data_IF_549965716525
#
_entry.id   IF_549965716525
#
_cell.length_a   1.000
_cell.length_b   1.000
_cell.length_c   1.000
_cell.angle_alpha   90.00
_cell.angle_beta   90.00
_cell.angle_gamma   90.00
#
_symmetry.space_group_name_H-M   'P 1'
#
loop_
_entity.id
_entity.type
_entity.pdbx_description
1 polymer ?
#
# COMPACT_ATOMS: atom_id res chain seq x y z
N UNK A 1 -8.04 -21.61 -4.88
CA UNK A 1 -7.75 -20.32 -4.10
C UNK A 1 -7.72 -19.04 -4.68
N UNK A 2 -7.82 -18.15 -4.58
CA UNK A 2 -7.30 -16.78 -4.55
C UNK A 2 -6.71 -16.48 -3.23
N UNK A 3 -5.68 -16.02 -3.02
CA UNK A 3 -5.17 -14.96 -1.91
C UNK A 3 -4.33 -13.57 -2.77
N UNK A 4 -4.21 -13.02 -1.53
CA UNK A 4 -3.51 -11.56 -2.17
C UNK A 4 -1.82 -11.20 -1.60
N UNK A 5 -0.94 -10.95 -2.52
CA UNK A 5 -0.12 -10.11 -1.97
C UNK A 5 -0.04 -9.10 -2.15
N UNK A 6 1.06 -8.17 -1.15
CA UNK A 6 1.40 -7.45 -1.00
C UNK A 6 2.31 -6.62 -1.76
N UNK A 7 2.93 -5.74 -2.96
CA UNK A 7 4.06 -5.04 -3.25
C UNK A 7 3.96 -4.07 -2.47
N UNK A 8 5.63 -3.91 -2.56
CA UNK A 8 5.72 -2.19 -2.22
C UNK A 8 6.08 -2.20 -0.86
N UNK A 9 5.17 -2.86 -0.28
CA UNK A 9 4.49 -2.31 0.94
C UNK A 9 3.86 -1.01 1.07
N UNK A 10 3.08 -1.11 0.14
CA UNK A 10 2.19 -0.27 -0.62
C UNK A 10 0.72 -0.48 -0.66
N UNK A 11 -0.17 -0.59 0.41
CA UNK A 11 -1.90 -1.05 0.05
C UNK A 11 -2.29 -1.04 -1.14
N UNK A 12 -1.77 0.31 -1.89
CA UNK A 12 -2.78 0.52 -3.21
C UNK A 12 -2.17 -0.90 -4.34
N UNK A 13 -0.94 -1.41 -3.50
CA UNK A 13 -0.60 -2.33 -4.63
C UNK A 13 -0.87 -4.25 -4.19
N UNK A 14 -2.13 -4.05 -3.99
CA UNK A 14 -2.53 -5.88 -3.05
C UNK A 14 -2.77 -6.20 -4.64
N UNK A 15 -2.75 -7.51 -4.75
CA UNK A 15 -2.95 -8.21 -6.27
C UNK A 15 -3.23 -9.70 -5.92
N UNK A 16 -4.04 -10.23 -6.22
CA UNK A 16 -4.57 -11.26 -6.25
C UNK A 16 -3.80 -12.24 -7.08
N UNK A 17 -3.35 -13.43 -6.25
CA UNK A 17 -3.12 -14.52 -6.81
C UNK A 17 -3.88 -15.91 -6.76
N UNK A 18 -3.48 -16.71 -8.04
CA UNK A 18 -4.35 -18.44 -7.96
C UNK A 18 -3.06 -18.98 -7.42
N UNK A 19 -3.52 -19.81 -6.85
CA UNK A 19 -2.99 -20.74 -5.58
C UNK A 19 -3.94 -22.02 -5.65
N UNK A 20 -3.25 -23.32 -5.85
CA UNK A 20 -3.59 -24.49 -5.91
C UNK A 20 -2.95 -25.16 -4.31
N UNK A 21 -4.15 -26.75 -4.56
CA UNK A 21 -3.74 -27.31 -3.08
C UNK A 21 -2.03 -27.60 -2.73
N UNK A 22 -1.44 -27.98 -3.62
CA UNK A 22 -0.28 -28.62 -3.25
C UNK A 22 0.98 -27.07 -3.00
N UNK A 23 0.11 -26.14 -3.44
CA UNK A 23 1.17 -24.80 -4.05
C UNK A 23 1.44 -24.38 -2.37
N UNK A 24 2.71 -24.53 -2.23
CA UNK A 24 3.91 -24.15 -0.84
C UNK A 24 4.09 -22.62 -1.23
N UNK A 25 4.05 -21.94 0.08
CA UNK A 25 4.33 -20.26 -0.16
C UNK A 25 5.84 -20.17 -0.84
N UNK A 26 6.82 -20.48 -0.41
CA UNK A 26 8.73 -20.70 -1.07
C UNK A 26 8.37 -21.07 -2.43
N UNK A 27 7.64 -22.05 -3.17
CA UNK A 27 7.35 -22.23 -4.36
C UNK A 27 6.67 -21.23 -5.34
N UNK A 28 5.29 -20.70 -4.51
CA UNK A 28 4.36 -20.13 -5.27
C UNK A 28 5.03 -18.59 -5.40
N UNK A 29 4.76 -17.99 -3.60
CA UNK A 29 4.63 -16.47 -3.35
C UNK A 29 6.03 -16.11 -3.67
N UNK A 30 7.09 -16.70 -3.13
CA UNK A 30 8.47 -16.26 -2.71
C UNK A 30 8.79 -16.24 -4.02
N UNK A 31 8.83 -16.73 -4.79
CA UNK A 31 8.98 -16.75 -6.24
C UNK A 31 8.75 -15.86 -7.39
N UNK A 32 7.79 -15.28 -6.83
CA UNK A 32 7.24 -13.78 -7.65
C UNK A 32 8.45 -12.67 -7.50
N UNK A 33 9.04 -12.80 -6.48
CA UNK A 33 10.10 -11.64 -6.42
C UNK A 33 11.58 -11.91 -6.76
N UNK A 34 11.68 -12.90 -7.21
CA UNK A 34 13.04 -13.41 -7.24
C UNK A 34 13.76 -12.67 -8.73
N UNK A 35 15.13 -12.73 -8.54
CA UNK A 35 15.47 -11.65 -9.92
C UNK A 35 16.47 -12.74 -11.08
N UNK A 36 16.07 -13.84 -10.39
CA UNK A 36 17.39 -15.26 -11.45
C UNK A 36 16.35 -15.07 -12.59
N UNK A 37 15.68 -14.10 -12.75
CA UNK A 37 14.64 -14.53 -14.19
C UNK A 37 13.46 -15.60 -14.54
N UNK A 38 13.28 -15.85 -13.16
CA UNK A 38 12.23 -17.25 -12.87
C UNK A 38 10.94 -16.20 -12.10
N UNK A 39 11.32 -15.46 -11.39
CA UNK A 39 10.09 -14.15 -11.27
C UNK A 39 9.82 -13.04 -11.49
N UNK A 40 8.83 -12.82 -11.31
CA UNK A 40 8.69 -10.76 -11.37
C UNK A 40 9.49 -9.86 -10.96
N UNK A 41 10.69 -10.18 -9.84
CA UNK A 41 11.57 -9.27 -9.53
C UNK A 41 12.56 -8.69 -10.27
N UNK A 42 12.74 -9.78 -11.36
CA UNK A 42 13.86 -9.58 -12.42
C UNK A 42 13.31 -8.17 -13.32
N UNK A 43 12.05 -7.96 -13.68
CA UNK A 43 11.42 -7.42 -14.64
C UNK A 43 10.80 -6.06 -13.67
N UNK A 44 10.74 -5.79 -12.73
CA UNK A 44 9.60 -4.61 -11.96
C UNK A 44 10.42 -4.62 -10.38
N UNK A 45 10.31 -3.78 -9.82
CA UNK A 45 11.01 -3.41 -8.40
C UNK A 45 9.55 -3.53 -7.40
N UNK A 46 9.41 -4.87 -6.45
CA UNK A 46 8.72 -5.18 -5.86
C UNK A 46 8.81 -5.11 -4.30
N UNK A 47 10.29 -4.35 -3.88
CA UNK A 47 10.54 -4.16 -2.90
C UNK A 47 10.52 -2.75 -2.46
N UNK A 48 10.05 -2.67 -0.98
CA UNK A 48 9.93 -0.91 -0.46
C UNK A 48 10.31 0.10 -1.29
N UNK A 49 12.19 -0.40 -0.98
CA UNK A 49 12.87 0.77 -1.47
C UNK A 49 14.40 0.44 -1.96
N UNK A 50 15.17 0.89 -2.68
CA UNK A 50 16.68 0.65 -2.63
C UNK A 50 16.99 0.29 -1.34
N UNK A 51 17.15 0.29 -0.06
CA UNK A 51 17.49 0.60 0.67
C UNK A 51 17.33 -1.01 1.43
N UNK A 52 16.12 -1.70 0.96
CA UNK A 52 15.73 -3.19 1.07
C UNK A 52 16.64 -4.23 0.63
N UNK A 53 16.56 -5.29 0.96
CA UNK A 53 17.52 -6.91 0.52
C UNK A 53 15.80 -6.60 -1.01
N UNK A 54 16.89 -7.27 -2.15
CA UNK A 54 16.18 -7.65 -3.25
C UNK A 54 14.56 -8.56 -3.21
N UNK A 55 14.66 -9.14 -2.57
CA UNK A 55 14.14 -10.59 -2.01
C UNK A 55 13.89 -10.77 -0.65
N UNK A 56 12.17 -10.99 -0.31
CA UNK A 56 11.87 -10.69 1.20
C UNK A 56 12.39 -11.84 1.86
N UNK A 57 12.60 -11.73 3.33
CA UNK A 57 13.21 -12.88 4.03
C UNK A 57 12.26 -13.56 4.95
N UNK A 58 10.92 -13.33 4.52
CA UNK A 58 9.80 -14.13 5.04
C UNK A 58 8.34 -13.43 4.60
N UNK A 59 7.27 -13.82 5.40
CA UNK A 59 5.76 -13.57 4.87
C UNK A 59 4.98 -14.01 5.76
N UNK A 60 4.58 -12.66 6.18
CA UNK A 60 3.53 -12.60 7.00
C UNK A 60 1.94 -13.00 7.08
N UNK A 61 0.77 -12.99 7.18
CA UNK A 61 -0.52 -13.11 6.95
C UNK A 61 -0.94 -11.77 7.58
N UNK A 62 -2.28 -10.83 6.99
CA UNK A 62 -2.37 -10.38 7.95
C UNK A 62 -3.84 -10.76 8.72
N UNK A 63 -3.93 -10.17 9.80
CA UNK A 63 -4.73 -10.75 10.56
C UNK A 63 -5.81 -9.64 10.81
N UNK A 64 -6.36 -8.64 10.46
CA UNK A 64 -6.78 -7.33 10.58
C UNK A 64 -8.66 -8.00 10.13
N UNK A 65 -9.04 -7.27 10.94
CA UNK A 65 -10.87 -7.79 10.91
C UNK A 65 -11.23 -7.41 9.45
N UNK A 66 -10.66 -5.91 9.04
CA UNK A 66 -11.06 -6.28 7.84
C UNK A 66 -12.68 -4.48 7.89
N UNK A 67 -12.64 -4.54 6.56
CA UNK A 67 -14.20 -3.41 6.11
C UNK A 67 -15.18 -4.42 5.07
N UNK A 68 -16.13 -4.65 5.65
CA UNK A 68 -17.18 -5.06 5.42
C UNK A 68 -18.24 -4.35 4.31
N UNK A 69 -18.34 -4.51 3.39
CA UNK A 69 -19.05 -4.12 2.35
C UNK A 69 -20.27 -4.43 2.40
N UNK A 70 -21.17 -3.20 1.51
CA UNK A 70 -22.78 -3.68 1.53
C UNK A 70 -23.25 -4.85 0.75
N UNK A 71 -21.91 -5.47 0.12
CA UNK A 71 -22.09 -6.69 -0.53
C UNK A 71 -21.81 -8.19 0.45
N UNK A 72 -21.51 -7.67 1.48
CA UNK A 72 -20.96 -8.64 2.43
C UNK A 72 -19.48 -8.92 1.82
N UNK A 73 -18.65 -8.44 1.40
CA UNK A 73 -17.42 -8.98 1.51
C UNK A 73 -16.31 -7.91 2.25
N UNK A 74 -15.58 -8.71 2.32
CA UNK A 74 -14.46 -7.77 3.23
C UNK A 74 -13.18 -7.00 2.13
N UNK A 75 -12.98 -6.04 2.24
CA UNK A 75 -11.65 -5.29 2.24
C UNK A 75 -10.74 -5.28 3.13
N UNK A 76 -9.45 -5.05 2.85
CA UNK A 76 -8.54 -4.89 3.64
C UNK A 76 -8.59 -3.50 4.65
N UNK A 77 -8.03 -3.40 5.21
CA UNK A 77 -7.74 -2.10 6.01
C UNK A 77 -6.56 -1.38 5.85
N UNK A 78 -6.37 -0.10 6.21
CA UNK A 78 -5.15 0.43 5.99
C UNK A 78 -3.96 0.46 7.02
N UNK A 79 -4.74 -0.30 8.10
CA UNK A 79 -3.56 -0.76 9.33
C UNK A 79 -3.50 -2.53 9.39
N UNK A 80 -3.85 -2.64 8.30
CA UNK A 80 -3.73 -4.61 7.71
C UNK A 80 -2.64 -5.52 7.92
N UNK A 81 -1.28 -4.24 7.87
CA UNK A 81 0.16 -4.20 7.94
C UNK A 81 0.72 -3.32 9.32
N UNK A 82 -0.43 -3.58 10.20
CA UNK A 82 0.41 -3.35 11.60
C UNK A 82 0.96 -4.26 11.83
N UNK A 83 2.28 -4.24 13.03
CA UNK A 83 2.66 -5.26 14.08
C UNK A 83 1.80 -6.12 14.65
N UNK A 84 0.62 -5.67 15.09
CA UNK A 84 -0.42 -6.15 15.80
C UNK A 84 -1.19 -7.55 15.04
N UNK A 85 -1.87 -7.22 14.21
CA UNK A 85 -2.24 -8.15 13.04
C UNK A 85 -0.92 -8.97 12.08
N UNK A 86 0.15 -8.97 12.66
CA UNK A 86 0.80 -10.05 11.49
C UNK A 86 1.29 -10.80 12.22
N UNK A 87 0.61 -11.61 11.27
CA UNK A 87 1.36 -13.35 11.94
C UNK A 87 1.94 -14.05 10.78
N UNK A 88 3.22 -14.88 11.31
CA UNK A 88 4.50 -15.53 10.60
C UNK A 88 4.02 -16.56 9.97
N UNK A 89 4.07 -16.82 8.77
CA UNK A 89 3.89 -17.99 7.97
C UNK A 89 4.90 -18.96 7.77
N UNK A 90 4.83 -19.74 7.88
CA UNK A 90 5.75 -21.19 7.76
C UNK A 90 5.71 -21.60 5.78
N UNK A 91 6.73 -21.12 5.54
CA UNK A 91 7.49 -21.65 4.21
C UNK A 91 7.38 -22.72 3.45
N UNK A 92 7.11 -23.30 4.19
CA UNK A 92 7.55 -24.87 3.67
C UNK A 92 5.79 -25.80 3.73
N UNK A 93 5.22 -24.98 4.54
CA UNK A 93 3.59 -25.71 4.49
C UNK A 93 2.60 -24.57 3.43
N UNK A 94 1.92 -25.88 2.51
CA UNK A 94 0.67 -25.65 2.02
C UNK A 94 0.23 -24.08 1.85
N UNK A 95 0.26 -23.21 1.28
CA UNK A 95 -0.87 -21.64 1.37
C UNK A 95 -2.32 -21.75 1.85
N UNK A 96 -2.93 -23.16 1.34
CA UNK A 96 -4.27 -23.25 2.08
C UNK A 96 -4.21 -23.88 3.18
N UNK A 97 -3.53 -24.04 3.72
CA UNK A 97 -3.53 -24.64 5.27
C UNK A 97 -3.33 -23.56 6.30
N UNK A 98 -2.97 -22.36 5.85
CA UNK A 98 -2.59 -21.43 6.59
C UNK A 98 -3.63 -20.15 6.30
N UNK A 99 -3.99 -19.85 5.65
CA UNK A 99 -4.74 -18.82 4.69
C UNK A 99 -6.27 -18.78 4.32
N UNK A 100 -6.98 -18.17 5.12
CA UNK A 100 -8.05 -18.07 4.43
C UNK A 100 -8.51 -17.55 2.94
N UNK A 101 -9.12 -18.05 2.12
CA UNK A 101 -9.52 -17.04 0.92
C UNK A 101 -9.49 -15.70 0.88
N UNK A 102 -8.82 -15.36 -0.58
CA UNK A 102 -8.90 -13.83 -0.26
C UNK A 102 -8.11 -13.07 1.18
N UNK A 103 -7.28 -13.60 1.54
CA UNK A 103 -6.44 -13.26 3.08
C UNK A 103 -5.01 -12.59 2.25
N UNK A 104 -4.28 -11.28 2.91
CA UNK A 104 -3.35 -10.73 2.74
C UNK A 104 -2.13 -11.21 3.14
N UNK A 105 -1.38 -11.45 2.41
CA UNK A 105 0.06 -11.73 2.90
C UNK A 105 1.11 -10.85 2.49
N UNK A 106 1.96 -10.43 3.04
CA UNK A 106 2.41 -9.15 2.89
C UNK A 106 3.76 -9.78 3.29
N UNK A 107 4.92 -9.36 2.65
CA UNK A 107 6.37 -10.08 2.72
C UNK A 107 7.01 -9.14 3.65
N UNK A 108 7.98 -9.92 3.70
CA UNK A 108 8.76 -9.23 5.40
C UNK A 108 9.95 -8.94 4.58
N UNK A 109 10.16 -7.66 4.85
CA UNK A 109 11.66 -6.65 3.90
C UNK A 109 12.28 -6.52 5.48
N UNK A 110 13.77 -6.31 5.15
CA UNK A 110 15.23 -6.66 5.71
C UNK A 110 15.87 -5.16 5.02
N UNK A 111 16.41 -4.23 6.20
CA UNK A 111 16.93 -3.50 5.38
C UNK A 111 18.30 -4.03 5.16
N UNK A 112 18.97 -3.60 3.78
CA UNK A 112 19.80 -4.12 3.60
C UNK A 112 21.08 -3.15 3.78
N UNK A 113 21.91 -3.46 4.52
CA UNK A 113 23.09 -2.21 5.50
C UNK A 113 23.71 -1.81 4.82
N UNK A 114 24.08 -3.23 3.22
CA UNK A 114 25.30 -3.05 2.54
C UNK A 114 24.82 -1.69 1.32
N UNK A 115 23.73 -1.84 1.03
CA UNK A 115 23.03 -1.17 0.16
C UNK A 115 23.59 0.65 0.97
N UNK A 116 22.55 0.46 1.99
CA UNK A 116 22.56 1.93 2.67
C UNK A 116 23.89 2.80 2.60
N UNK A 117 25.30 1.67 3.00
CA UNK A 117 26.82 1.94 3.18
C UNK A 117 26.82 2.58 1.81
N UNK A 118 26.79 1.14 0.69
CA UNK A 118 27.20 1.99 -0.67
C UNK A 118 26.74 3.16 -1.01
N UNK A 119 25.20 3.29 -0.64
CA UNK A 119 24.22 5.07 -1.05
C UNK A 119 25.16 5.62 -0.05
N UNK A 120 25.72 5.59 0.75
CA UNK A 120 26.11 6.84 1.73
C UNK A 120 27.46 7.01 1.43
N UNK A 121 28.31 6.11 1.07
CA UNK A 121 29.38 6.00 0.43
C UNK A 121 29.36 6.96 -1.03
N UNK A 122 28.64 6.64 -1.52
CA UNK A 122 28.75 7.67 -3.04
C UNK A 122 28.00 8.96 -3.03
N UNK A 123 27.13 9.23 -1.80
CA UNK A 123 26.42 10.52 -1.48
C UNK A 123 27.63 11.41 -1.09
N UNK A 124 28.48 10.64 -0.42
CA UNK A 124 29.50 11.07 0.75
C UNK A 124 30.92 11.57 -0.24
N UNK A 125 31.36 10.39 -1.28
CA UNK A 125 32.18 10.93 -2.31
C UNK A 125 31.56 12.46 -3.50
N UNK A 126 30.34 12.44 -3.32
CA UNK A 126 29.64 13.62 -4.60
C UNK A 126 29.78 14.85 -3.67
N UNK A 127 29.40 14.66 -2.01
CA UNK A 127 29.46 15.93 -1.22
C UNK A 127 30.77 16.42 -1.28
N UNK A 128 31.98 15.53 -0.83
CA UNK A 128 33.33 15.47 -1.22
C UNK A 128 34.34 16.19 -2.88
N UNK A 129 33.38 15.84 -3.30
CA UNK A 129 34.04 16.47 -4.96
C UNK A 129 33.52 18.22 -5.27
N UNK A 130 32.32 18.14 -4.10
CA UNK A 130 31.29 19.33 -4.41
C UNK A 130 31.77 20.54 -2.52
N UNK A 131 33.14 19.79 -1.87
CA UNK A 131 33.77 21.14 -0.94
C UNK A 131 33.72 22.12 -1.50
N UNK A 132 33.70 22.96 -0.83
CA UNK A 132 34.57 24.45 -1.07
C UNK A 132 35.61 24.66 -1.27
N UNK A 133 36.31 25.29 -2.29
CA UNK A 133 37.42 25.20 -2.62
C UNK A 133 38.68 25.55 -1.05
N UNK A 134 38.29 26.37 -0.56
CA UNK A 134 38.75 26.96 1.03
C UNK A 134 38.95 26.01 1.79
N UNK A 135 38.19 25.11 1.68
CA UNK A 135 38.57 23.66 2.71
C UNK A 135 39.08 21.94 1.54
N UNK A 136 38.48 21.90 0.60
CA UNK A 136 38.79 20.90 -0.18
C UNK A 136 40.66 20.68 -0.22
N UNK A 137 40.83 19.15 -0.16
CA UNK A 137 42.32 18.95 -0.29
C UNK A 137 42.22 19.21 -1.87
N UNK A 138 41.75 18.98 -2.35
CA UNK A 138 41.78 18.63 -3.87
C UNK A 138 41.17 19.90 -4.71
N UNK A 139 41.30 21.35 -4.93
CA UNK A 139 40.66 22.37 -5.29
C UNK A 139 39.86 22.00 -6.40
N UNK A 140 39.05 22.76 -7.13
CA UNK A 140 38.12 22.88 -8.39
C UNK A 140 38.19 20.72 -8.72
N UNK A 141 37.83 19.85 -8.00
CA UNK A 141 37.81 18.44 -8.51
C UNK A 141 36.32 18.45 -8.75
N UNK A 142 35.57 19.49 -8.64
CA UNK A 142 33.66 19.40 -8.68
C UNK A 142 33.17 18.96 -10.02
N UNK A 143 31.95 18.00 -9.35
CA UNK A 143 31.96 17.00 -11.13
C UNK A 143 31.39 18.18 -12.35
N UNK A 144 30.98 19.62 -11.84
CA UNK A 144 30.68 20.61 -12.62
C UNK A 144 31.96 21.09 -13.37
N UNK A 145 33.13 21.12 -12.37
CA UNK A 145 34.31 21.58 -13.35
C UNK A 145 34.87 20.91 -13.97
N UNK A 146 35.29 19.27 -13.94
CA UNK A 146 35.11 18.26 -14.80
C UNK A 146 33.94 18.20 -16.01
N UNK A 147 33.06 18.70 -15.75
CA UNK A 147 32.18 18.86 -17.16
C UNK A 147 32.78 20.29 -18.18
N UNK A 148 33.09 21.15 -17.16
CA UNK A 148 33.31 22.75 -17.65
C UNK A 148 34.59 22.08 -18.70
N UNK A 149 35.94 21.27 -18.04
CA UNK A 149 36.97 20.77 -18.70
C UNK A 149 36.77 20.21 -19.45
N UNK A 150 35.32 19.42 -20.11
CA UNK A 150 35.07 18.38 -21.37
C UNK A 150 34.25 19.33 -22.25
N UNK A 151 33.53 20.15 -21.72
CA UNK A 151 32.79 21.13 -22.84
C UNK A 151 33.57 22.05 -23.90
N UNK A 152 34.96 22.51 -22.90
CA UNK A 152 36.23 23.29 -23.53
C UNK A 152 36.54 23.01 -24.64
N UNK A 153 36.79 22.09 -25.03
CA UNK A 153 37.39 21.25 -26.32
C UNK A 153 36.03 21.49 -27.53
N UNK A 154 34.68 20.87 -26.97
CA UNK A 154 33.86 20.94 -27.82
C UNK A 154 33.58 22.39 -28.28
N UNK A 155 33.10 23.53 -27.36
CA UNK A 155 33.14 25.15 -27.58
C UNK A 155 33.86 25.71 -28.69
N UNK A 156 35.45 25.06 -28.63
CA UNK A 156 36.57 25.70 -29.21
C UNK A 156 36.39 25.07 -30.34
N UNK A 157 36.03 24.13 -30.65
CA UNK A 157 35.73 23.25 -32.36
C UNK A 157 34.06 24.11 -32.32
N UNK A 158 33.24 24.30 -32.39
CA UNK A 158 32.20 25.11 -32.73
C UNK A 158 32.34 26.92 -32.52
N UNK A 159 33.79 26.95 -32.41
CA UNK A 159 34.23 28.29 -32.81
C UNK A 159 33.83 29.61 -31.43
N UNK A 160 32.88 28.93 -30.74
CA UNK A 160 32.23 29.57 -29.13
C UNK A 160 33.32 30.23 -28.41
N UNK A 161 34.06 30.74 -28.87
CA UNK A 161 35.48 30.99 -27.93
C UNK A 161 35.11 32.50 -26.83
N UNK A 162 33.99 32.90 -27.06
CA UNK A 162 33.74 33.42 -25.39
C UNK A 162 33.01 32.30 -24.26
N UNK A 163 32.29 31.48 -24.93
CA UNK A 163 31.49 30.07 -23.83
C UNK A 163 33.02 29.73 -23.58
N UNK A 164 34.01 29.14 -24.19
CA UNK A 164 35.28 28.83 -23.88
C UNK A 164 35.97 29.10 -22.48
N UNK A 165 35.70 30.86 -23.27
CA UNK A 165 36.37 31.85 -22.06
C UNK A 165 36.02 32.19 -20.59
N UNK A 166 35.17 31.77 -20.74
CA UNK A 166 34.31 31.92 -19.30
C UNK A 166 34.11 30.66 -19.07
N UNK A 167 33.89 29.19 -19.33
CA UNK A 167 34.43 27.94 -18.66
C UNK A 167 35.92 27.60 -18.11
N UNK A 168 36.86 28.18 -18.70
CA UNK A 168 38.00 28.58 -18.26
C UNK A 168 38.53 29.26 -17.42
N UNK A 169 37.84 30.25 -16.90
CA UNK A 169 37.68 31.19 -15.63
C UNK A 169 36.89 31.02 -14.43
N UNK A 170 35.82 29.87 -14.86
CA UNK A 170 35.02 29.30 -13.64
C UNK A 170 35.83 28.10 -13.38
N UNK A 171 35.99 27.18 -13.71
CA UNK A 171 37.36 26.06 -13.69
C UNK A 171 38.70 26.36 -12.65
N UNK A 172 38.72 27.22 -12.61
CA UNK A 172 40.26 27.75 -11.74
C UNK A 172 40.08 28.05 -10.66
N UNK A 173 40.24 27.58 -9.70
CA UNK A 173 40.45 27.60 -8.13
C UNK A 173 40.05 28.36 -7.22
N UNK A 174 39.40 28.99 -6.43
CA UNK A 174 39.24 30.32 -5.88
C UNK A 174 38.50 30.97 -6.79
N UNK A 175 37.84 30.91 -8.12
CA UNK A 175 37.26 31.83 -8.90
C UNK A 175 35.87 32.57 -8.18
N UNK A 176 35.35 31.72 -7.62
CA UNK A 176 34.05 31.94 -7.01
C UNK A 176 34.50 32.65 -5.63
N UNK A 177 33.86 34.10 -5.06
CA UNK A 177 33.15 34.29 -3.39
C UNK A 177 33.36 33.24 -2.79
N UNK A 178 34.02 33.67 -1.37
CA UNK A 178 34.31 32.40 -0.03
C UNK A 178 32.89 32.05 0.45
N UNK A 179 31.59 33.49 -0.34
CA UNK A 179 29.83 33.42 0.18
C UNK A 179 29.11 32.30 -0.58
N UNK A 180 29.79 32.47 -1.98
CA UNK A 180 29.49 31.68 -3.00
C UNK A 180 29.60 30.50 -3.10
N UNK A 181 30.87 29.72 -2.42
CA UNK A 181 31.51 28.55 -2.05
C UNK A 181 30.65 28.00 -1.16
N UNK A 182 30.48 28.40 0.12
CA UNK A 182 29.54 27.72 0.45
C UNK A 182 28.34 28.14 0.44
N UNK A 183 27.25 28.92 0.18
CA UNK A 183 26.01 28.69 -0.38
C UNK A 183 25.74 27.92 -1.69
N UNK A 184 26.45 27.57 -2.23
CA UNK A 184 26.40 26.31 -3.34
C UNK A 184 27.04 24.89 -2.56
N UNK A 185 27.96 24.82 -1.65
CA UNK A 185 27.96 23.79 -0.85
C UNK A 185 26.81 23.21 -0.20
N UNK A 186 25.89 24.37 0.70
CA UNK A 186 24.55 24.15 1.11
C UNK A 186 23.70 24.05 0.61
N UNK A 187 23.50 23.99 -0.71
CA UNK A 187 22.51 23.64 -1.82
C UNK A 187 22.69 22.13 -1.92
N UNK A 188 24.23 21.59 -2.26
CA UNK A 188 24.42 20.74 -2.37
C UNK A 188 23.98 19.39 -1.25
N UNK A 189 23.81 19.95 -0.35
CA UNK A 189 23.65 19.35 1.25
C UNK A 189 21.80 19.05 0.84
N UNK A 190 21.37 20.39 1.11
CA UNK A 190 20.13 20.01 1.08
C UNK A 190 19.26 19.07 -0.42
N UNK A 191 20.33 19.27 -2.04
CA UNK A 191 19.90 18.21 -2.89
C UNK A 191 20.05 16.58 -2.29
N UNK A 192 21.31 16.58 -1.47
CA UNK A 192 21.47 14.52 -1.44
C UNK A 192 20.78 14.80 -0.05
N UNK A 193 19.95 15.73 0.82
CA UNK A 193 18.91 15.11 1.50
C UNK A 193 17.58 15.20 1.09
N UNK A 194 17.39 15.64 -0.23
CA UNK A 194 16.15 15.50 -1.21
C UNK A 194 16.16 14.08 -2.18
N UNK A 195 17.04 13.94 -2.18
CA UNK A 195 17.74 12.38 -2.61
C UNK A 195 17.42 11.14 -1.90
N UNK A 196 18.09 11.78 -1.25
CA UNK A 196 17.82 10.42 0.58
C UNK A 196 16.59 10.47 0.55
N UNK A 197 15.77 11.66 0.84
CA UNK A 197 14.03 11.13 1.05
C UNK A 197 13.43 10.49 0.05
N UNK A 198 13.93 10.97 -1.52
CA UNK A 198 12.77 10.47 -2.57
C UNK A 198 13.29 8.62 -2.60
N UNK A 199 14.07 8.55 -2.04
CA UNK A 199 14.96 6.66 -1.88
C UNK A 199 14.14 6.18 -0.79
N UNK A 200 14.28 7.04 0.51
CA UNK A 200 13.37 6.59 1.68
C UNK A 200 11.84 6.15 1.98
N UNK A 201 11.74 7.48 0.97
CA UNK A 201 10.00 6.86 0.85
C UNK A 201 9.71 6.49 -0.49
N UNK A 202 11.05 5.70 -1.45
CA UNK A 202 10.91 4.92 -2.63
C UNK A 202 9.64 5.69 -3.65
N UNK A 203 9.72 7.35 -3.65
CA UNK A 203 9.04 7.54 -4.49
C UNK A 203 10.07 7.23 -5.81
N UNK A 204 11.30 7.25 -5.91
CA UNK A 204 12.16 6.77 -7.04
C UNK A 204 12.37 5.26 -6.04
N UNK A 205 12.89 4.18 -7.02
CA UNK A 205 12.83 2.82 -6.89
C UNK A 205 13.58 2.33 -8.10
N UNK A 206 14.36 2.27 -8.23
CA UNK A 206 15.04 1.66 -9.49
C UNK A 206 15.88 0.04 -9.69
N UNK A 207 15.01 -0.47 -10.73
CA UNK A 207 15.28 -1.97 -10.99
C UNK A 207 16.90 -2.52 -10.47
N UNK A 208 17.24 -1.78 -11.07
CA UNK A 208 18.85 -1.43 -10.84
C UNK A 208 19.48 0.13 -10.80
N UNK A 209 20.84 -0.12 -10.15
CA UNK A 209 21.36 1.33 -10.41
C UNK A 209 22.38 1.13 -12.05
N UNK A 210 22.54 -0.31 -12.90
CA UNK A 210 23.35 -0.48 -13.90
C UNK A 210 22.42 0.24 -15.29
N UNK A 211 22.18 1.47 -15.75
CA UNK A 211 21.81 1.81 -16.78
C UNK A 211 21.30 1.22 -17.76
N UNK A 212 22.62 0.30 -17.91
CA UNK A 212 22.09 -0.72 -19.52
C UNK A 212 21.07 -1.80 -18.86
N UNK A 213 20.75 -2.20 -17.66
CA UNK A 213 19.58 -2.62 -17.13
C UNK A 213 18.54 -2.39 -17.05
N UNK A 214 18.43 -0.92 -16.62
CA UNK A 214 17.31 0.15 -16.90
C UNK A 214 17.14 0.20 -17.46
N UNK A 215 17.54 -0.14 -18.86
CA UNK A 215 17.35 0.48 -20.58
C UNK A 215 17.11 -1.04 -20.82
N UNK A 216 17.41 -2.13 -20.85
CA UNK A 216 16.78 -3.49 -21.25
C UNK A 216 15.35 -3.71 -20.61
N UNK A 217 15.32 -3.02 -19.28
CA UNK A 217 14.19 -3.59 -18.31
C UNK A 217 12.74 -2.63 -18.95
N UNK A 218 12.85 -1.30 -19.74
CA UNK A 218 11.85 -0.10 -20.27
C UNK A 218 11.91 -0.41 -21.18
N UNK A 219 12.97 -1.04 -22.04
CA UNK A 219 13.04 -1.37 -23.76
C UNK A 219 12.04 -2.84 -24.01
N UNK A 220 11.73 -3.61 -22.73
CA UNK A 220 11.06 -5.11 -23.22
C UNK A 220 9.83 -4.75 -23.24
N UNK A 221 9.09 -5.50 -24.21
CA UNK A 221 7.66 -5.73 -24.60
C UNK A 221 7.02 -6.73 -23.34
N UNK A 222 6.14 -6.26 -22.94
CA UNK A 222 5.50 -6.65 -21.75
C UNK A 222 4.58 -7.51 -22.37
N UNK A 223 4.03 -7.87 -23.71
CA UNK A 223 3.16 -8.37 -24.42
C UNK A 223 3.49 -9.97 -25.01
N UNK A 224 5.14 -9.77 -24.66
CA UNK A 224 5.88 -11.15 -25.09
C UNK A 224 5.69 -12.54 -24.32
N UNK A 225 5.66 -13.64 -25.37
CA UNK A 225 4.89 -14.98 -24.63
C UNK A 225 5.69 -15.55 -23.51
N UNK A 226 6.89 -15.36 -23.17
CA UNK A 226 7.74 -15.68 -22.05
C UNK A 226 7.23 -15.22 -21.00
N UNK A 227 6.91 -13.59 -20.90
CA UNK A 227 6.24 -13.24 -19.68
C UNK A 227 4.76 -13.45 -19.47
N UNK A 228 3.91 -13.73 -20.49
CA UNK A 228 2.50 -14.18 -20.59
C UNK A 228 2.40 -15.13 -19.94
N UNK A 229 3.59 -16.19 -20.14
CA UNK A 229 3.69 -17.93 -19.57
C UNK A 229 4.01 -17.39 -18.33
N UNK A 230 5.07 -17.22 -17.40
CA UNK A 230 5.59 -16.53 -16.11
C UNK A 230 4.45 -16.13 -15.47
N UNK A 231 3.60 -15.30 -15.95
CA UNK A 231 2.86 -14.23 -15.24
C UNK A 231 1.34 -15.48 -14.66
N UNK A 232 1.16 -16.44 -15.74
CA UNK A 232 0.22 -17.22 -15.69
C UNK A 232 0.73 -18.59 -14.84
N UNK A 233 2.22 -18.76 -14.80
CA UNK A 233 2.69 -20.11 -13.84
C UNK A 233 2.77 -19.62 -12.42
N UNK A 234 2.87 -18.26 -12.32
CA UNK A 234 2.59 -17.89 -11.43
C UNK A 234 1.29 -17.35 -10.09
N UNK A 235 0.37 -17.70 -10.98
CA UNK A 235 -1.22 -17.26 -10.92
C UNK A 235 -1.74 -15.97 -10.79
N UNK A 236 -0.69 -15.13 -11.11
CA UNK A 236 -1.28 -13.90 -11.44
C UNK A 236 -2.23 -13.53 -12.03
N UNK A 237 -3.24 -13.07 -11.57
CA UNK A 237 -4.76 -12.37 -12.06
C UNK A 237 -4.98 -11.12 -12.87
N UNK A 238 -3.31 -10.42 -12.22
CA UNK A 238 -3.33 -9.03 -12.92
C UNK A 238 -4.46 -8.12 -12.56
N UNK A 239 -5.38 -8.63 -11.06
CA UNK A 239 -6.23 -7.73 -10.80
C UNK A 239 -5.91 -7.11 -9.25
N UNK A 240 -5.73 -5.71 -9.33
CA UNK A 240 -5.64 -5.12 -7.77
C UNK A 240 -6.54 -4.92 -6.91
N UNK A 241 -7.00 -5.27 -5.82
CA UNK A 241 -7.48 -5.28 -4.96
C UNK A 241 -7.53 -3.82 -4.32
N UNK A 242 -9.34 -3.13 -4.05
CA UNK A 242 -9.46 -1.66 -3.83
C UNK A 242 -9.69 -1.71 -2.82
N UNK A 243 -9.17 -0.47 -2.49
CA UNK A 243 -8.99 0.76 -1.26
C UNK A 243 -10.76 0.68 -0.73
N UNK A 244 -11.22 1.38 0.35
CA UNK A 244 -12.37 1.58 1.14
C UNK A 244 -12.87 2.95 0.47
N UNK A 245 -12.12 4.11 0.42
CA UNK A 245 -12.50 4.75 -0.67
C UNK A 245 -12.87 4.57 -2.19
N UNK A 246 -11.68 4.16 -3.21
CA UNK A 246 -12.02 3.55 -3.89
C UNK A 246 -13.84 2.88 -4.02
N UNK A 247 -13.88 1.59 -3.45
CA UNK A 247 -14.88 0.95 -3.16
C UNK A 247 -16.18 2.27 -3.31
N UNK A 248 -15.98 3.10 -2.06
CA UNK A 248 -16.90 4.12 -1.86
C UNK A 248 -17.43 5.06 -2.45
N UNK A 249 -16.60 5.39 -3.93
CA UNK A 249 -16.44 6.32 -5.00
C UNK A 249 -17.70 5.68 -5.81
N UNK A 250 -16.77 4.49 -6.14
CA UNK A 250 -17.93 3.47 -7.18
C UNK A 250 -18.67 2.84 -6.99
N UNK A 251 -19.08 2.36 -5.67
CA UNK A 251 -20.35 1.86 -5.19
C UNK A 251 -21.60 3.38 -5.64
N UNK A 252 -20.49 4.02 -5.10
CA UNK A 252 -22.00 5.68 -5.16
C UNK A 252 -22.35 6.11 -6.56
N UNK A 253 -21.33 5.83 -7.72
CA UNK A 253 -21.45 5.86 -9.21
C UNK A 253 -22.35 5.24 -9.60
N UNK A 254 -22.56 3.37 -8.86
CA UNK A 254 -22.78 2.30 -9.64
C UNK A 254 -24.29 2.78 -8.65
N UNK A 255 -24.98 3.34 -7.92
CA UNK A 255 -26.41 3.00 -6.90
C UNK A 255 -26.66 4.60 -7.93
N UNK A 256 -26.24 5.62 -8.12
CA UNK A 256 -26.75 6.70 -8.87
C UNK A 256 -27.13 5.97 -10.68
N UNK A 257 -26.29 5.32 -11.22
CA UNK A 257 -26.36 4.66 -12.38
C UNK A 257 -27.78 3.96 -12.37
N UNK A 258 -27.74 3.21 -11.58
CA UNK A 258 -28.79 1.69 -11.25
C UNK A 258 -29.98 2.63 -10.75
N UNK A 259 -30.17 3.88 -10.24
CA UNK A 259 -31.55 4.45 -10.26
C UNK A 259 -31.55 5.88 -11.43
N UNK A 260 -30.44 6.00 -12.13
CA UNK A 260 -30.83 6.62 -13.25
C UNK A 260 -29.89 8.02 -12.77
N UNK A 261 -30.38 8.75 -11.84
CA UNK A 261 -29.66 9.84 -11.19
C UNK A 261 -30.12 10.30 -9.08
N UNK A 262 -29.16 10.81 -8.94
CA UNK A 262 -29.39 11.13 -7.31
C UNK A 262 -31.06 11.35 -6.77
N UNK A 263 -31.44 11.97 -7.56
CA UNK A 263 -32.80 12.20 -6.92
C UNK A 263 -33.34 11.29 -6.87
N UNK A 264 -33.89 10.29 -7.51
CA UNK A 264 -34.86 8.75 -7.72
C UNK A 264 -33.43 8.23 -6.66
N UNK A 265 -32.41 8.31 -6.79
CA UNK A 265 -31.37 7.31 -5.58
C UNK A 265 -31.66 7.51 -3.68
N UNK A 266 -31.74 9.01 -3.58
CA UNK A 266 -32.20 9.64 -2.58
C UNK A 266 -33.96 9.45 -2.36
N UNK A 267 -34.41 9.32 -3.09
CA UNK A 267 -35.99 8.82 -2.95
C UNK A 267 -35.99 7.61 -2.90
N UNK A 268 -35.37 6.61 -2.84
CA UNK A 268 -35.27 5.57 -2.46
C UNK A 268 -34.53 5.12 -1.65
N UNK A 269 -34.10 6.07 -0.49
CA UNK A 269 -33.38 6.24 0.43
C UNK A 269 -31.84 5.42 0.75
N UNK A 270 -31.25 4.88 -0.80
CA UNK A 270 -30.14 4.48 -1.05
C UNK A 270 -28.84 4.91 -1.21
N UNK A 271 -29.01 6.31 -1.39
CA UNK A 271 -28.04 7.06 -1.35
C UNK A 271 -27.32 7.48 0.30
N UNK A 272 -28.18 7.50 1.25
CA UNK A 272 -27.57 7.59 2.59
C UNK A 272 -26.33 5.81 2.35
N UNK A 273 -27.00 5.28 2.09
CA UNK A 273 -26.54 3.66 2.21
C UNK A 273 -24.78 4.08 0.62
N UNK A 274 -25.05 4.58 0.26
CA UNK A 274 -23.82 4.92 -1.18
C UNK A 274 -22.69 6.04 -0.49
N UNK A 275 -23.13 6.78 0.18
CA UNK A 275 -22.40 7.76 0.84
C UNK A 275 -21.22 6.95 1.57
N UNK A 276 -21.80 5.81 2.70
CA UNK A 276 -21.45 5.05 4.07
C UNK A 276 -21.51 3.55 3.48
N UNK A 277 -21.15 2.76 2.31
CA UNK A 277 -21.27 2.02 1.82
C UNK A 277 -20.56 0.61 2.81
N UNK A 278 -20.83 0.64 3.77
CA UNK A 278 -19.99 -0.41 4.43
C UNK A 278 -19.83 -0.30 6.13
N UNK A 279 -18.72 -1.08 6.88
CA UNK A 279 -18.58 -0.88 8.17
C UNK A 279 -17.32 -1.25 8.59
N UNK A 280 -16.40 -1.18 9.14
CA UNK A 280 -15.28 -1.71 10.45
C UNK A 280 -15.76 -3.11 11.11
N UNK A 281 -15.00 -4.02 10.76
CA UNK A 281 -15.08 -5.50 11.35
C UNK A 281 -14.28 -4.93 12.81
N UNK A 282 -15.24 -5.56 13.80
CA UNK A 282 -14.29 -5.76 14.94
C UNK A 282 -13.45 -6.65 15.37
N UNK A 283 -12.51 -6.91 16.27
CA UNK A 283 -11.85 -7.56 17.15
C UNK A 283 -12.05 -9.29 17.04
N UNK A 284 -11.93 -10.37 16.85
CA UNK A 284 -12.10 -11.61 16.42
C UNK A 284 -13.20 -11.68 15.08
N UNK A 285 -13.31 -10.84 14.46
CA UNK A 285 -13.83 -11.10 13.64
C UNK A 285 -13.29 -11.27 11.91
N UNK A 286 -13.81 -11.60 11.24
CA UNK A 286 -13.09 -11.33 9.30
C UNK A 286 -11.72 -12.23 8.97
N UNK A 287 -10.51 -11.62 9.24
CA UNK A 287 -9.81 -12.73 8.87
C UNK A 287 -9.11 -13.30 10.20
N UNK A 288 -9.69 -12.50 11.28
CA UNK A 288 -8.95 -13.04 12.27
C UNK A 288 -9.79 -14.28 12.96
N UNK A 289 -10.74 -14.64 12.40
CA UNK A 289 -11.20 -16.13 12.27
C UNK A 289 -10.29 -17.18 12.48
N UNK A 290 -10.16 -17.65 13.26
CA UNK A 290 -9.20 -19.30 13.37
C UNK A 290 -9.42 -19.92 12.47
N UNK A 291 -8.72 -20.00 11.25
CA UNK A 291 -8.59 -21.20 10.40
C UNK A 291 -9.13 -22.87 11.24
N UNK A 292 -8.22 -23.50 11.76
CA UNK A 292 -8.90 -25.12 12.52
C UNK A 292 -10.58 -24.62 12.68
N UNK A 293 -11.62 -23.46 12.81
CA UNK A 293 -12.72 -23.54 12.51
C UNK A 293 -13.63 -23.55 11.10
N UNK A 294 -12.61 -23.55 10.03
CA UNK A 294 -13.50 -23.55 8.75
C UNK A 294 -14.55 -24.11 8.59
N UNK A 295 -14.92 -25.68 8.83
CA UNK A 295 -15.41 -26.72 8.84
C UNK A 295 -17.03 -26.55 9.77
N UNK A 296 -16.39 -25.88 11.07
CA UNK A 296 -17.28 -26.33 12.07
C UNK A 296 -18.37 -24.89 12.53
N UNK A 297 -18.26 -24.14 12.36
CA UNK A 297 -18.68 -22.53 12.39
C UNK A 297 -19.46 -22.69 11.05
N UNK A 298 -21.13 -21.84 11.14
CA UNK A 298 -21.32 -21.47 10.24
C UNK A 298 -21.76 -19.88 10.06
N UNK A 299 -21.48 -19.25 9.70
CA UNK A 299 -21.18 -17.66 9.50
C UNK A 299 -22.77 -17.53 9.67
N UNK A 300 -23.09 -17.71 8.96
CA UNK A 300 -25.06 -16.93 8.94
C UNK A 300 -26.01 -17.32 10.26
N UNK A 301 -25.32 -18.78 11.03
CA UNK A 301 -26.06 -18.90 12.61
C UNK A 301 -25.45 -17.81 13.37
N UNK A 302 -23.92 -18.13 13.50
CA UNK A 302 -23.20 -17.19 14.51
C UNK A 302 -23.57 -15.82 14.11
N UNK A 303 -23.78 -15.25 13.08
CA UNK A 303 -24.10 -13.56 12.97
C UNK A 303 -25.63 -13.43 13.68
N UNK A 304 -26.91 -14.85 13.27
CA UNK A 304 -27.81 -14.23 14.12
C UNK A 304 -28.11 -14.00 14.93
N UNK A 305 -27.01 -15.05 15.95
CA UNK A 305 -26.76 -15.16 17.37
C UNK A 305 -26.00 -14.49 18.26
N UNK A 306 -24.96 -14.01 17.93
CA UNK A 306 -24.13 -13.59 18.12
C UNK A 306 -23.56 -11.72 17.52
N UNK A 307 -24.55 -11.55 17.01
CA UNK A 307 -24.01 -10.17 15.89
C UNK A 307 -22.99 -10.05 15.67
N UNK A 308 -21.80 -10.92 15.15
CA UNK A 308 -20.87 -11.20 14.82
C UNK A 308 -20.61 -11.73 13.55
N UNK A 309 -18.97 -11.49 12.79
CA UNK A 309 -19.07 -11.57 11.23
C UNK A 309 -18.06 -13.13 11.37
N UNK A 310 -18.13 -14.23 11.50
CA UNK A 310 -16.91 -15.34 11.13
C UNK A 310 -16.62 -15.36 9.82
N UNK A 311 -15.49 -15.74 9.11
CA UNK A 311 -15.22 -16.65 7.99
C UNK A 311 -15.74 -18.27 8.28
N UNK A 312 -16.03 -19.02 7.23
CA UNK A 312 -16.62 -20.27 7.08
C UNK A 312 -16.83 -20.90 5.96
N UNK A 313 -16.43 -22.10 5.34
CA UNK A 313 -16.52 -22.74 4.24
C UNK A 313 -18.12 -22.13 3.16
N UNK A 314 -19.14 -21.84 4.50
CA UNK A 314 -20.56 -21.91 4.29
C UNK A 314 -20.29 -20.38 3.62
N UNK A 315 -19.95 -19.62 3.72
CA UNK A 315 -20.15 -18.21 4.02
C UNK A 315 -18.72 -17.75 2.48
N UNK A 316 -17.89 -18.71 2.21
CA UNK A 316 -17.36 -18.36 0.80
C UNK A 316 -18.29 -19.34 -0.55
N UNK A 317 -19.10 -20.44 -0.38
CA UNK A 317 -19.94 -21.16 -1.53
C UNK A 317 -20.73 -19.92 -1.57
N UNK A 318 -21.61 -19.54 -0.84
CA UNK A 318 -22.29 -18.60 -0.81
C UNK A 318 -22.02 -16.82 -1.63
N UNK A 319 -21.11 -16.55 -1.60
CA UNK A 319 -20.38 -15.31 -2.04
C UNK A 319 -19.87 -16.36 -3.49
N UNK A 320 -19.48 -17.24 -4.05
CA UNK A 320 -19.16 -17.71 -5.27
C UNK A 320 -20.66 -18.39 -6.12
N UNK A 321 -22.17 -18.68 -5.53
CA UNK A 321 -23.19 -18.56 -5.69
C UNK A 321 -23.69 -17.59 -6.40
N UNK A 322 -23.35 -16.45 -5.41
CA UNK A 322 -24.57 -14.85 -5.57
C UNK A 322 -23.52 -14.80 -7.05
N UNK A 323 -21.89 -14.48 -7.02
CA UNK A 323 -21.05 -14.41 -8.74
C UNK A 323 -21.45 -14.93 -9.25
N UNK A 324 -21.89 -16.15 -9.38
CA UNK A 324 -22.35 -17.41 -10.71
C UNK A 324 -23.79 -16.80 -10.73
N UNK A 325 -24.63 -16.12 -9.90
CA UNK A 325 -25.86 -15.71 -10.33
C UNK A 325 -25.64 -14.23 -11.03
N UNK A 326 -25.05 -12.73 -11.23
CA UNK A 326 -24.49 -12.33 -11.19
C UNK A 326 -24.32 -12.23 -12.80
N UNK A 327 -22.88 -13.21 -13.25
CA UNK A 327 -22.46 -13.59 -14.08
C UNK A 327 -23.47 -14.08 -15.44
N UNK A 328 -25.04 -14.84 -14.81
CA UNK A 328 -25.86 -15.34 -15.42
C UNK A 328 -26.59 -14.28 -16.21
N UNK A 329 -26.90 -13.31 -15.04
CA UNK A 329 -28.05 -11.70 -15.31
C UNK A 329 -27.24 -11.23 -16.54
N UNK A 330 -25.72 -11.36 -16.69
CA UNK A 330 -24.80 -10.85 -18.13
C UNK A 330 -25.42 -11.57 -19.69
N UNK A 331 -26.36 -12.77 -19.57
CA UNK A 331 -26.81 -13.01 -20.85
C UNK A 331 -25.65 -13.44 -21.88
N UNK A 332 -24.83 -13.90 -21.17
CA UNK A 332 -23.45 -14.31 -22.31
C UNK A 332 -22.94 -13.33 -22.96
N UNK A 333 -22.96 -11.88 -22.27
CA UNK A 333 -21.83 -10.70 -23.16
C UNK A 333 -20.50 -11.09 -21.81
N UNK A 334 -19.31 -11.24 -22.93
CA UNK A 334 -18.20 -12.00 -22.34
C UNK A 334 -17.68 -10.78 -21.72
N UNK A 335 -17.80 -9.05 -22.26
CA UNK A 335 -17.22 -8.00 -21.77
C UNK A 335 -18.06 -7.86 -20.64
N UNK A 336 -19.29 -8.13 -20.30
CA UNK A 336 -19.80 -7.69 -19.09
C UNK A 336 -19.76 -8.66 -18.00
N UNK A 337 -19.55 -9.74 -18.46
CA UNK A 337 -18.83 -10.93 -17.55
C UNK A 337 -17.47 -10.97 -17.02
N UNK A 338 -16.57 -10.45 -17.92
CA UNK A 338 -15.41 -10.17 -17.47
C UNK A 338 -15.64 -8.52 -16.36
N UNK A 339 -16.29 -8.01 -16.59
CA UNK A 339 -16.10 -6.83 -16.12
C UNK A 339 -16.98 -6.85 -14.35
N UNK A 340 -17.68 -7.68 -14.15
CA UNK A 340 -18.54 -8.27 -13.37
C UNK A 340 -17.22 -8.89 -12.19
N UNK A 341 -16.55 -9.82 -12.83
CA UNK A 341 -15.47 -10.88 -12.07
C UNK A 341 -14.44 -9.92 -11.75
N UNK A 342 -13.86 -8.76 -12.74
CA UNK A 342 -13.32 -8.19 -11.86
C UNK A 342 -13.41 -6.99 -11.28
N UNK A 343 -14.86 -6.73 -11.39
CA UNK A 343 -15.49 -5.81 -10.02
C UNK A 343 -15.21 -6.56 -8.35
N UNK A 344 -16.48 -8.13 -9.11
CA UNK A 344 -16.11 -9.15 -7.90
C UNK A 344 -14.47 -8.77 -7.64
N UNK A 345 -13.77 -9.55 -7.90
CA UNK A 345 -12.13 -9.59 -7.52
C UNK A 345 -11.44 -8.08 -6.99
N UNK A 346 -11.94 -7.35 -7.13
CA UNK A 346 -11.41 -5.63 -6.98
C UNK A 346 -12.09 -5.34 -5.87
N UNK A 347 -13.83 -5.28 -5.41
CA UNK A 347 -14.13 -4.69 -4.36
C UNK A 347 -15.08 -5.64 -3.91
N UNK A 348 -15.88 -6.71 -4.65
CA UNK A 348 -16.94 -8.07 -3.74
C UNK A 348 -18.09 -7.22 -4.69
N UNK A 349 -18.83 -7.97 -4.07
CA UNK A 349 -20.73 -7.45 -4.97
C UNK A 349 -20.79 -6.83 -4.46
N UNK A 350 -21.90 -6.30 -5.60
CA UNK A 350 -22.61 -4.91 -5.49
C UNK A 350 -24.01 -5.15 -5.27
N UNK A 351 -24.58 -6.54 -5.64
CA UNK A 351 -26.03 -7.11 -5.81
C UNK A 351 -25.68 -8.29 -5.24
N UNK A 352 -25.83 -8.26 -3.61
CA UNK A 352 -25.59 -9.48 -2.87
C UNK A 352 -27.58 -9.92 -3.18
N UNK A 353 -27.32 -10.91 -2.29
CA UNK A 353 -28.62 -12.09 -2.33
C UNK A 353 -29.45 -11.66 -0.87
N UNK A 354 -30.24 -12.03 -1.09
CA UNK A 354 -30.93 -12.41 0.46
C UNK A 354 -30.54 -13.06 1.83
N UNK A 355 -29.02 -13.73 1.39
CA UNK A 355 -28.89 -14.20 2.80
C UNK A 355 -27.51 -13.53 2.89
N UNK A 356 -27.16 -12.99 2.43
CA UNK A 356 -25.59 -11.77 2.30
C UNK A 356 -26.15 -10.41 2.85
N UNK A 357 -27.24 -10.48 2.08
CA UNK A 357 -27.64 -8.63 2.33
C UNK A 357 -28.30 -8.90 3.88
N UNK A 358 -29.03 -10.13 4.35
CA UNK A 358 -29.33 -10.42 6.00
C UNK A 358 -28.18 -9.87 6.73
N UNK A 359 -27.14 -10.89 6.01
CA UNK A 359 -26.02 -10.98 7.42
C UNK A 359 -25.35 -9.72 7.48
N UNK A 360 -25.35 -9.12 6.25
CA UNK A 360 -24.58 -7.51 6.58
C UNK A 360 -25.54 -6.59 7.59
N UNK A 361 -27.18 -6.96 7.17
CA UNK A 361 -28.09 -5.87 7.80
C UNK A 361 -28.26 -6.53 9.67
N UNK A 362 -27.43 -7.59 10.27
CA UNK A 362 -27.64 -8.19 11.30
C UNK A 362 -26.48 -7.54 11.67
N UNK A 363 -25.30 -7.79 11.16
CA UNK A 363 -24.42 -7.34 11.61
C UNK A 363 -23.96 -5.55 11.61
N UNK A 364 -24.59 -4.62 10.62
CA UNK A 364 -24.87 -3.42 10.62
C UNK A 364 -25.35 -2.70 11.73
N UNK A 365 -26.47 -3.45 11.69
CA UNK A 365 -27.29 -3.00 13.51
C UNK A 365 -26.48 -3.37 14.96
N UNK A 366 -25.43 -4.28 14.60
CA UNK A 366 -24.62 -4.50 15.67
C UNK A 366 -23.49 -3.59 15.87
N UNK A 367 -22.86 -3.29 14.84
CA UNK A 367 -22.08 -1.77 14.63
C UNK A 367 -22.31 -0.44 14.95
N UNK A 368 -23.93 -0.33 14.48
CA UNK A 368 -24.37 0.72 14.94
C UNK A 368 -24.46 1.03 16.72
N UNK A 369 -25.24 0.04 17.41
CA UNK A 369 -25.54 0.01 18.85
C UNK A 369 -24.34 -0.34 19.66
N UNK A 370 -23.00 -0.53 19.22
CA UNK A 370 -21.85 -0.36 19.40
C UNK A 370 -21.16 0.71 19.52
N UNK A 371 -21.08 1.63 18.33
CA UNK A 371 -20.91 2.11 18.01
C UNK A 371 -21.23 3.61 18.75
N UNK A 372 -22.64 3.65 19.27
CA UNK A 372 -23.67 4.55 19.97
C UNK A 372 -23.12 4.10 21.37
N UNK A 373 -22.86 3.24 22.14
CA UNK A 373 -22.52 2.78 23.38
C UNK A 373 -21.38 3.89 23.38
N UNK A 374 -20.51 3.24 22.72
CA UNK A 374 -18.79 3.96 22.97
C UNK A 374 -18.52 5.35 22.66
N UNK A 375 -19.42 6.15 21.83
CA UNK A 375 -19.78 7.39 21.92
C UNK A 375 -20.13 8.02 22.97
N UNK A 376 -21.30 7.69 23.44
CA UNK A 376 -22.37 7.71 25.04
C UNK A 376 -20.93 7.64 25.88
N UNK A 377 -20.26 6.53 26.14
CA UNK A 377 -19.04 6.53 26.94
C UNK A 377 -17.80 7.65 26.87
N UNK A 378 -17.38 7.85 26.11
CA UNK A 378 -16.65 8.52 25.27
C UNK A 378 -17.05 10.13 26.05
N UNK A 379 -17.99 10.54 25.61
CA UNK A 379 -19.09 11.63 26.12
C UNK A 379 -19.02 11.64 27.75
N UNK A 380 -19.49 10.33 28.14
CA UNK A 380 -19.29 10.42 29.97
C UNK A 380 -17.97 10.80 30.15
N UNK A 381 -17.30 10.26 29.60
CA UNK A 381 -15.60 10.48 30.46
C UNK A 381 -15.11 11.59 29.90
N UNK A 382 -15.78 12.83 29.12
CA UNK A 382 -15.33 14.15 29.09
C UNK A 382 -16.30 14.84 30.00
N UNK A 383 -17.57 14.85 30.29
CA UNK A 383 -17.91 15.25 31.31
C UNK A 383 -17.76 15.34 31.89
N UNK A 384 -17.28 14.01 32.65
CA UNK A 384 -16.77 13.52 34.35
C UNK A 384 -15.11 14.45 34.32
N UNK A 385 -14.27 14.76 32.87
CA UNK A 385 -13.25 15.39 33.19
C UNK A 385 -13.52 16.90 32.89
N UNK A 386 -14.57 17.52 32.75
CA UNK A 386 -14.92 18.76 33.04
C UNK A 386 -15.39 19.15 34.00
N UNK A 387 -16.22 18.20 34.55
CA UNK A 387 -16.49 18.28 35.99
C UNK A 387 -15.77 18.40 37.07
N UNK A 388 -14.81 17.23 36.91
CA UNK A 388 -13.34 17.78 37.97
C UNK A 388 -12.82 18.72 37.83
N UNK A 389 -12.42 19.33 36.84
CA UNK A 389 -11.51 20.59 36.35
C UNK A 389 -12.32 21.77 36.85
N UNK A 390 -13.53 21.55 36.70
CA UNK A 390 -14.95 23.00 37.63
C UNK A 390 -14.52 22.61 39.09
N UNK A 391 -14.29 21.73 39.97
CA UNK A 391 -14.23 21.51 41.20
C UNK A 391 -13.49 21.70 41.13
N UNK A 392 -12.15 21.48 40.78
CA UNK A 392 -10.12 21.99 40.84
C UNK A 392 -10.12 23.20 41.10
N UNK A 393 -10.87 24.11 40.01
CA UNK A 393 -11.15 25.69 40.04
C UNK A 393 -11.67 26.35 41.04
N UNK A 394 -13.06 25.65 41.40
CA UNK A 394 -13.68 26.08 42.28
C UNK A 394 -13.28 25.87 43.88
N UNK A 395 -12.43 24.71 43.98
CA UNK A 395 -11.84 24.87 45.18
C UNK A 395 -10.58 25.86 45.29
N UNK A 396 -9.60 25.98 44.14
CA UNK A 396 -8.75 27.46 44.15
C UNK A 396 -9.01 28.38 43.78
N UNK A 397 -10.08 28.77 43.62
CA UNK A 397 -10.88 30.22 44.22
C UNK A 397 -11.15 30.82 45.17
N UNK A 398 -12.03 29.16 46.03
CA UNK A 398 -12.14 29.39 47.72
C UNK A 398 -10.67 29.40 48.30
N UNK A 399 -9.89 29.13 48.11
CA UNK A 399 -8.50 29.07 48.60
C UNK A 399 -8.03 30.36 48.56
N UNK A 400 -7.69 31.12 47.10
CA UNK A 400 -7.41 31.96 47.03
C UNK A 400 -8.10 33.50 47.90
N UNK A 401 -9.42 33.43 47.91
CA UNK A 401 -10.47 33.89 48.67
C UNK A 401 -10.39 34.00 50.10
N UNK A 402 -9.97 32.89 50.25
CA UNK A 402 -9.17 32.96 52.33
C UNK A 402 -8.24 33.25 52.40
N UNK A 403 -7.06 33.84 51.19
CA UNK A 403 -5.90 34.21 51.38
C UNK A 403 -5.85 35.90 51.18
N UNK A 404 -7.08 36.28 50.80
CA UNK A 404 -7.49 37.53 50.70
C UNK A 404 -7.69 38.41 51.98
N UNK A 405 -8.52 37.55 52.17
CA UNK A 405 -9.71 37.93 53.51
C UNK A 405 -8.35 37.29 54.90
#
# INVERSE_FOLDING_TARGET
>A
MEVSVRFNADIEKDFAFQVDREDRLKDKIARIFRKDGTGMGHFMVLRPTIFHKAEPTGFYKSMHPGYMTEGGCVLYDYDADASEYMQLLDEEKPVLEQVWPGQLILPKWDVCKINVFIYALIMLVWLYTDLPDCISPTPGICLTNNMSKLLIPVFDYLELYDFSNHLRLEVTPGYSSLLAQWGFFTLHVFKVLLITLFFAVGICNPVSFNPFRVMSVTSMDLTQPSIKNLVKFLGWVGIRRGTQEQYQAIFHEYIIKKYGNAAKASKAGMLRVAVNPGFPLSDGEGYQTPLAQRFEIDTFEKAEKEGKFYFSESYFIELENNLKSNVKKCHGDIGLMNAEVKRFRRFGLFEPNAKLERLVAIRKRTFEKVHEEQEAEVERKRLEKVAKRREEERIKEERETKKTR
#
